data_IF_763345143224
#
_entry.id   IF_763345143224
#
_cell.length_a   1.000
_cell.length_b   1.000
_cell.length_c   1.000
_cell.angle_alpha   90.00
_cell.angle_beta   90.00
_cell.angle_gamma   90.00
#
_symmetry.space_group_name_H-M   'P 1'
#
loop_
_entity.id
_entity.type
_entity.pdbx_description
1 polymer ?
#
# COMPACT_ATOMS: atom_id res chain seq x y z
N UNK A 1 9.22 37.72 -7.63
CA UNK A 1 9.52 36.21 -6.39
C UNK A 1 8.74 36.35 -5.64
N UNK A 2 9.56 37.42 -4.49
CA UNK A 2 8.53 37.45 -3.17
C UNK A 2 6.83 38.17 -2.92
N UNK A 3 6.62 38.53 -3.96
CA UNK A 3 4.96 38.60 -3.30
C UNK A 3 4.59 37.02 -3.95
N UNK A 4 4.83 36.68 -4.90
CA UNK A 4 4.05 35.54 -5.12
C UNK A 4 4.35 33.86 -4.01
N UNK A 5 5.23 34.49 -2.71
CA UNK A 5 5.40 33.66 -1.59
C UNK A 5 4.49 33.96 -0.57
N UNK A 6 4.31 35.09 -0.40
CA UNK A 6 3.61 36.19 0.37
C UNK A 6 1.89 35.61 -0.02
N UNK A 7 1.60 35.32 -1.42
CA UNK A 7 0.26 34.85 -1.21
C UNK A 7 -0.25 33.61 -1.36
N UNK A 8 0.73 32.90 -1.64
CA UNK A 8 0.56 31.55 -1.05
C UNK A 8 0.87 31.07 0.16
N UNK A 9 1.46 31.79 0.67
CA UNK A 9 1.38 31.64 2.37
C UNK A 9 0.13 32.00 3.35
N UNK A 10 -0.09 33.05 2.54
CA UNK A 10 -1.72 33.97 2.75
C UNK A 10 -2.88 33.00 2.75
N UNK A 11 -3.07 32.26 1.72
CA UNK A 11 -3.80 31.04 1.23
C UNK A 11 -3.78 29.75 2.36
N UNK A 12 -2.19 29.59 2.37
CA UNK A 12 -1.89 28.16 3.34
C UNK A 12 -2.88 28.90 4.63
N UNK A 13 -2.35 30.08 5.62
CA UNK A 13 -2.70 30.36 6.57
C UNK A 13 -4.53 30.41 6.72
N UNK A 14 -4.99 30.92 5.51
CA UNK A 14 -6.77 31.48 5.57
C UNK A 14 -7.05 29.54 5.79
N UNK A 15 -6.18 28.60 4.69
CA UNK A 15 -7.33 27.40 4.85
C UNK A 15 -6.95 26.66 6.10
N UNK A 16 -6.32 26.78 6.52
CA UNK A 16 -5.79 26.35 8.37
C UNK A 16 -6.78 26.89 9.31
N UNK A 17 -7.34 28.32 9.11
CA UNK A 17 -7.84 28.93 10.17
C UNK A 17 -9.15 28.66 9.49
N UNK A 18 -9.72 28.58 8.10
CA UNK A 18 -10.99 27.81 8.02
C UNK A 18 -11.15 25.83 8.35
N UNK A 19 -10.32 25.15 8.39
CA UNK A 19 -10.51 24.23 8.44
C UNK A 19 -10.27 23.95 10.24
N UNK A 20 -9.77 25.11 11.06
CA UNK A 20 -9.80 24.93 12.88
C UNK A 20 -11.14 25.55 13.09
N UNK A 21 -11.78 26.32 12.35
CA UNK A 21 -12.79 26.73 12.76
C UNK A 21 -13.80 25.77 12.25
N UNK A 22 -14.19 24.60 11.16
CA UNK A 22 -14.93 23.95 11.00
C UNK A 22 -14.79 22.59 11.28
N UNK A 23 -13.41 22.62 12.43
CA UNK A 23 -13.47 21.00 13.29
C UNK A 23 -13.79 20.96 14.04
N UNK A 24 -14.31 22.62 14.57
CA UNK A 24 -15.03 23.07 16.47
C UNK A 24 -13.12 22.93 17.05
N UNK A 25 -12.42 22.84 16.67
CA UNK A 25 -11.12 22.72 17.38
C UNK A 25 -11.00 23.54 18.17
N UNK A 26 -10.68 23.21 19.55
CA UNK A 26 -10.48 24.27 20.86
C UNK A 26 -9.56 23.19 21.75
N UNK A 27 -8.60 24.37 21.89
CA UNK A 27 -7.68 24.02 22.71
C UNK A 27 -7.90 23.84 24.20
N UNK A 28 -8.92 24.16 24.70
CA UNK A 28 -9.26 24.51 26.22
C UNK A 28 -9.54 22.31 26.13
N UNK A 29 -11.13 22.61 25.58
CA UNK A 29 -11.16 21.29 25.75
C UNK A 29 -10.43 19.87 25.14
N UNK A 30 -9.26 20.09 25.00
CA UNK A 30 -7.94 19.74 24.47
C UNK A 30 -7.34 19.10 26.07
N UNK A 31 -7.20 20.10 26.59
CA UNK A 31 -6.40 20.52 27.51
C UNK A 31 -7.44 19.88 28.69
N UNK A 32 -8.69 20.62 28.47
CA UNK A 32 -9.95 19.47 30.13
C UNK A 32 -9.90 17.93 29.82
N UNK A 33 -10.04 17.64 29.08
CA UNK A 33 -10.01 16.23 28.22
C UNK A 33 -8.77 15.51 28.45
N UNK A 34 -7.79 15.92 28.31
CA UNK A 34 -6.34 15.50 28.37
C UNK A 34 -6.24 14.35 29.21
N UNK A 35 -6.60 14.74 30.74
CA UNK A 35 -6.94 13.64 32.03
C UNK A 35 -7.38 12.21 31.47
N UNK A 36 -8.39 12.14 30.42
CA UNK A 36 -8.87 10.98 30.27
C UNK A 36 -8.28 9.91 29.60
N UNK A 37 -7.43 10.70 28.74
CA UNK A 37 -6.46 10.00 28.05
C UNK A 37 -4.77 9.33 29.17
N UNK A 38 -4.93 9.80 30.31
CA UNK A 38 -4.00 9.44 31.58
C UNK A 38 -5.37 8.74 31.92
N UNK A 39 -5.90 8.61 32.40
CA UNK A 39 -6.73 7.65 33.07
C UNK A 39 -7.17 6.11 32.22
N UNK A 40 -7.08 6.74 30.90
CA UNK A 40 -7.22 5.54 30.17
C UNK A 40 -6.07 4.36 29.71
N UNK A 41 -4.58 5.12 29.98
CA UNK A 41 -3.73 4.34 29.98
C UNK A 41 -3.55 4.14 31.25
N UNK A 42 -3.44 4.61 32.56
CA UNK A 42 -3.64 3.97 33.62
C UNK A 42 -4.58 2.68 34.25
N UNK A 43 -5.96 2.59 33.37
CA UNK A 43 -6.19 1.19 33.40
C UNK A 43 -5.59 0.18 32.71
N UNK A 44 -4.36 0.43 31.42
CA UNK A 44 -4.06 -0.67 30.97
C UNK A 44 -2.82 -1.28 31.91
N UNK A 45 -2.47 -0.58 33.04
CA UNK A 45 -1.45 -1.09 33.96
C UNK A 45 -1.85 -1.22 35.23
N UNK A 46 -1.79 -2.77 35.80
CA UNK A 46 -1.01 -3.85 35.40
C UNK A 46 -2.13 -4.35 34.10
N UNK A 47 -1.08 -4.88 33.36
CA UNK A 47 -1.72 -6.03 32.07
C UNK A 47 -2.35 -7.18 33.01
N UNK A 48 -3.18 -7.33 32.34
CA UNK A 48 -3.97 -8.29 33.01
C UNK A 48 -3.89 -9.83 31.95
N UNK A 49 -2.71 -10.97 33.14
CA UNK A 49 -2.01 -11.89 32.28
C UNK A 49 -3.35 -12.92 32.44
N UNK A 50 -4.30 -13.10 32.81
CA UNK A 50 -5.33 -14.14 32.30
C UNK A 50 -5.86 -14.17 31.11
N UNK A 51 -5.73 -13.15 30.44
CA UNK A 51 -6.61 -12.89 29.62
C UNK A 51 -6.16 -13.08 28.13
N UNK A 52 -4.13 -13.85 28.47
CA UNK A 52 -3.72 -14.22 27.65
C UNK A 52 -3.99 -15.63 26.78
N UNK A 53 -4.77 -16.93 27.39
CA UNK A 53 -5.00 -17.80 26.57
C UNK A 53 -6.38 -17.75 25.75
N UNK A 54 -6.81 -16.32 25.62
CA UNK A 54 -7.89 -15.90 24.81
C UNK A 54 -7.13 -15.56 23.82
N UNK A 55 -6.28 -14.29 24.12
CA UNK A 55 -5.70 -13.38 23.10
C UNK A 55 -4.63 -14.63 22.21
N UNK A 56 -4.18 -15.48 22.20
CA UNK A 56 -3.42 -16.44 21.46
C UNK A 56 -3.71 -16.81 20.06
N UNK A 57 -5.06 -17.43 20.52
CA UNK A 57 -5.77 -18.16 18.85
C UNK A 57 -6.04 -16.68 18.17
N UNK A 58 -6.38 -15.40 18.59
CA UNK A 58 -6.86 -14.64 17.39
C UNK A 58 -4.83 -13.59 16.97
N UNK A 59 -4.33 -13.60 17.95
CA UNK A 59 -2.93 -13.51 17.75
C UNK A 59 -2.07 -14.41 16.11
N UNK A 60 -2.32 -15.80 16.48
CA UNK A 60 -1.68 -16.29 15.50
C UNK A 60 -2.22 -16.30 14.24
N UNK A 61 -3.80 -16.16 14.52
CA UNK A 61 -4.71 -16.53 12.96
C UNK A 61 -4.17 -14.72 12.20
N UNK A 62 -3.86 -13.69 13.11
CA UNK A 62 -3.48 -12.90 12.98
C UNK A 62 -2.00 -12.97 11.78
N UNK A 63 -1.00 -13.31 12.58
CA UNK A 63 0.09 -13.92 11.66
C UNK A 63 0.58 -14.66 10.54
N UNK A 64 -0.80 -15.58 10.86
CA UNK A 64 -1.48 -16.54 9.36
C UNK A 64 -1.69 -15.82 8.27
N UNK A 65 -2.60 -14.50 8.68
CA UNK A 65 -3.50 -13.43 7.53
C UNK A 65 -2.33 -12.89 7.01
N UNK A 66 -1.25 -12.42 7.99
CA UNK A 66 -0.28 -11.46 7.41
C UNK A 66 1.07 -11.86 6.34
N UNK A 67 1.58 -13.28 6.92
CA UNK A 67 2.25 -14.39 6.30
C UNK A 67 1.41 -14.21 4.89
N UNK A 68 0.58 -15.69 4.95
CA UNK A 68 -0.01 -15.83 3.47
C UNK A 68 -0.44 -14.89 2.66
N UNK A 69 -0.92 -13.82 2.95
CA UNK A 69 -1.42 -12.55 2.23
C UNK A 69 -0.71 -12.14 1.87
N UNK A 70 0.68 -11.64 2.39
CA UNK A 70 1.62 -10.82 1.72
C UNK A 70 2.16 -11.93 0.89
N UNK A 71 2.65 -13.41 1.26
CA UNK A 71 2.96 -14.21 0.32
C UNK A 71 2.27 -13.79 -1.25
N UNK A 72 1.12 -14.46 -1.28
CA UNK A 72 -0.05 -14.76 -2.25
C UNK A 72 0.18 -13.22 -2.78
N UNK A 73 -0.02 -11.88 -1.86
CA UNK A 73 0.13 -10.38 -2.62
C UNK A 73 1.17 -10.00 -2.96
N UNK A 74 2.28 -10.80 -3.10
CA UNK A 74 3.98 -10.83 -3.36
C UNK A 74 4.00 -11.82 -4.95
N UNK A 75 3.61 -12.34 -5.04
CA UNK A 75 3.39 -13.56 -6.38
C UNK A 75 2.35 -12.69 -7.27
N UNK A 76 1.00 -12.65 -6.96
CA UNK A 76 0.27 -11.60 -7.67
C UNK A 76 0.83 -10.24 -8.11
N UNK A 77 1.41 -9.64 -7.00
CA UNK A 77 2.56 -8.31 -7.94
C UNK A 77 3.55 -8.36 -8.29
N UNK A 78 4.00 -9.68 -7.95
CA UNK A 78 5.34 -9.61 -9.49
C UNK A 78 4.60 -10.30 -10.70
N UNK A 79 3.70 -11.07 -10.71
CA UNK A 79 3.08 -10.90 -12.01
C UNK A 79 2.55 -10.01 -12.74
N UNK A 80 1.67 -9.68 -12.03
CA UNK A 80 1.00 -7.81 -12.14
C UNK A 80 2.01 -6.43 -12.57
N UNK A 81 3.54 -6.94 -11.84
CA UNK A 81 4.16 -5.89 -12.73
C UNK A 81 4.79 -6.22 -13.79
N UNK A 82 4.93 -7.94 -14.52
CA UNK A 82 5.30 -7.85 -15.83
C UNK A 82 3.97 -7.50 -16.88
N UNK A 83 2.93 -7.94 -16.31
CA UNK A 83 1.86 -7.94 -17.01
C UNK A 83 1.23 -6.61 -17.39
N UNK A 84 1.47 -5.63 -16.47
CA UNK A 84 1.09 -4.29 -16.40
C UNK A 84 2.48 -3.01 -17.30
N UNK A 85 3.86 -3.80 -17.57
CA UNK A 85 5.14 -3.13 -17.89
C UNK A 85 5.14 -3.20 -19.09
N UNK A 86 4.78 -1.93 -19.95
CA UNK A 86 4.65 -1.13 -21.66
C UNK A 86 5.90 -1.95 -22.07
N UNK A 87 7.09 -2.48 -21.78
CA UNK A 87 7.96 -3.16 -22.42
C UNK A 87 8.05 -4.75 -22.64
N UNK A 88 7.22 -5.44 -21.83
CA UNK A 88 7.27 -6.80 -22.02
C UNK A 88 5.89 -6.99 -22.48
N UNK A 89 4.59 -6.38 -21.92
CA UNK A 89 3.56 -6.66 -22.35
C UNK A 89 3.13 -5.73 -23.47
N UNK A 90 3.14 -5.76 -25.04
CA UNK A 90 2.85 -4.76 -25.90
C UNK A 90 1.47 -4.67 -26.28
N UNK A 91 0.04 -5.80 -25.76
CA UNK A 91 -1.18 -5.79 -26.14
C UNK A 91 -1.46 -4.31 -25.21
N UNK A 92 -1.70 -3.35 -25.68
CA UNK A 92 -2.07 -2.12 -24.81
C UNK A 92 -3.35 -2.10 -24.45
N UNK A 93 -4.54 -2.76 -24.77
CA UNK A 93 -5.53 -2.87 -24.45
C UNK A 93 -5.43 -3.70 -22.91
N UNK A 94 -4.99 -4.75 -23.55
CA UNK A 94 -4.69 -5.44 -21.31
C UNK A 94 -3.98 -4.66 -20.61
N UNK A 95 -2.66 -4.20 -21.16
CA UNK A 95 -1.98 -3.27 -20.60
C UNK A 95 -2.96 -2.03 -19.27
N UNK A 96 -3.82 -1.66 -20.30
CA UNK A 96 -4.70 -0.23 -19.73
C UNK A 96 -5.31 -1.23 -18.84
N UNK A 97 -6.22 -2.15 -19.08
CA UNK A 97 -7.46 -2.85 -18.10
C UNK A 97 -6.89 -2.88 -17.00
N UNK A 98 -5.16 -4.00 -17.02
CA UNK A 98 -4.73 -4.09 -15.68
C UNK A 98 -4.59 -3.22 -14.75
N UNK A 99 -3.46 -2.06 -15.45
CA UNK A 99 -3.35 -0.98 -14.42
C UNK A 99 -4.48 -0.34 -14.01
N UNK A 100 -6.03 -0.15 -14.93
CA UNK A 100 -6.68 0.38 -14.11
C UNK A 100 -7.40 -0.38 -13.21
N UNK A 101 -7.66 -1.58 -13.13
CA UNK A 101 -8.03 -2.49 -12.16
C UNK A 101 -6.84 -2.35 -11.24
N UNK A 102 -5.60 -2.28 -11.07
CA UNK A 102 -4.61 -2.11 -9.78
C UNK A 102 -4.92 -1.07 -9.35
N UNK A 103 -5.21 0.13 -10.22
CA UNK A 103 -5.07 1.67 -9.91
C UNK A 103 -6.84 1.50 -8.48
N UNK A 104 -7.80 0.63 -9.12
CA UNK A 104 -8.83 0.95 -8.53
C UNK A 104 -8.94 -0.36 -7.41
N UNK A 105 -7.90 -1.01 -6.95
CA UNK A 105 -7.78 -2.14 -6.08
C UNK A 105 -7.04 -1.48 -4.96
N UNK A 106 -6.34 -0.17 -5.47
CA UNK A 106 -5.47 0.18 -4.55
C UNK A 106 -6.32 1.87 -3.65
N UNK A 107 -7.23 2.07 -4.41
CA UNK A 107 -7.76 2.98 -3.78
C UNK A 107 -8.91 2.37 -2.73
N UNK A 108 -8.98 1.10 -3.16
CA UNK A 108 -10.16 0.84 -1.70
C UNK A 108 -8.89 1.09 -0.32
N UNK A 109 -9.49 1.11 0.94
CA UNK A 109 -8.70 1.00 1.55
C UNK A 109 -8.97 -0.49 2.21
N UNK A 110 -7.79 -1.06 2.70
CA UNK A 110 -7.84 -2.57 3.25
C UNK A 110 -9.27 -2.86 4.03
N UNK A 111 -9.19 -2.33 5.04
CA UNK A 111 -10.41 -2.18 5.92
C UNK A 111 -12.00 -2.59 5.18
N UNK A 112 -12.52 -1.50 3.74
CA UNK A 112 -13.05 -1.98 3.12
C UNK A 112 -13.07 -3.42 2.33
N UNK A 113 -12.37 -3.67 1.85
CA UNK A 113 -11.53 -4.85 1.22
C UNK A 113 -11.65 -6.06 1.71
N UNK A 114 -11.66 -6.11 3.37
CA UNK A 114 -11.62 -7.32 4.07
C UNK A 114 -13.33 -7.51 4.32
N UNK A 115 -13.67 -5.90 4.73
CA UNK A 115 -15.38 -6.47 4.96
C UNK A 115 -16.29 -7.14 3.32
N UNK A 116 -15.80 -6.51 2.71
CA UNK A 116 -16.34 -7.43 1.53
C UNK A 116 -16.42 -8.49 1.39
N UNK A 117 -14.72 -8.79 1.69
CA UNK A 117 -14.58 -10.05 1.27
C UNK A 117 -15.02 -10.72 2.47
N UNK A 118 -15.51 -10.42 3.89
CA UNK A 118 -16.02 -11.16 4.90
C UNK A 118 -17.85 -11.24 4.31
N UNK A 119 -18.44 -10.08 3.46
CA UNK A 119 -19.14 -10.56 3.08
C UNK A 119 -19.54 -11.99 2.13
N UNK A 120 -18.54 -11.95 1.51
CA UNK A 120 -18.64 -13.18 0.23
C UNK A 120 -17.86 -14.33 0.49
N UNK A 121 -16.97 -14.46 1.71
CA UNK A 121 -16.80 -15.83 1.97
C UNK A 121 -16.81 -15.94 3.34
N UNK A 122 -17.45 -15.10 4.15
CA UNK A 122 -18.08 -14.99 5.52
C UNK A 122 -16.75 -14.78 6.39
N UNK A 123 -17.67 -14.49 7.72
CA UNK A 123 -16.56 -14.17 8.72
C UNK A 123 -15.51 -15.17 8.93
N UNK A 124 -13.87 -15.06 8.48
CA UNK A 124 -12.80 -16.14 9.12
C UNK A 124 -11.75 -15.73 8.75
N UNK A 125 -10.51 -16.52 8.40
CA UNK A 125 -9.31 -16.17 8.28
C UNK A 125 -8.85 -15.81 6.83
N UNK A 126 -9.95 -16.74 5.96
CA UNK A 126 -9.82 -16.93 4.28
C UNK A 126 -10.00 -15.40 3.89
N UNK A 127 -11.22 -14.77 4.48
CA UNK A 127 -11.60 -13.22 3.78
C UNK A 127 -10.66 -12.43 4.37
N UNK A 128 -9.86 -12.23 5.23
CA UNK A 128 -8.47 -11.45 5.90
C UNK A 128 -7.39 -11.57 4.87
N UNK A 129 -6.87 -13.42 4.55
CA UNK A 129 -5.76 -13.53 3.66
C UNK A 129 -6.24 -13.14 2.11
N UNK A 130 -7.21 -12.93 1.73
CA UNK A 130 -7.35 -12.61 0.40
C UNK A 130 -7.77 -11.32 0.20
N UNK A 131 -8.10 -10.55 1.45
CA UNK A 131 -8.34 -9.06 1.33
C UNK A 131 -6.65 -8.35 1.12
N UNK A 132 -5.94 -9.12 2.29
CA UNK A 132 -4.34 -8.70 1.98
C UNK A 132 -3.71 -9.20 0.86
N UNK A 133 -3.93 -9.97 0.25
CA UNK A 133 -3.49 -10.73 -0.79
C UNK A 133 -4.05 -9.68 -1.72
N UNK A 134 -5.15 -9.33 -1.82
CA UNK A 134 -5.26 -7.98 -3.28
C UNK A 134 -4.86 -6.70 -2.96
N UNK A 135 -4.96 -6.32 -1.91
CA UNK A 135 -4.28 -5.10 -1.59
C UNK A 135 -2.84 -4.63 -1.27
N UNK A 136 -2.15 -6.02 -1.16
CA UNK A 136 -0.56 -5.87 -1.38
C UNK A 136 -0.11 -6.39 -2.66
N UNK A 137 -1.09 -7.20 -3.45
CA UNK A 137 -0.74 -7.79 -4.81
C UNK A 137 -0.89 -6.31 -5.63
N UNK A 138 -2.02 -5.28 -5.33
CA UNK A 138 -1.75 -4.09 -6.34
C UNK A 138 -0.88 -3.04 -6.31
N UNK A 139 -0.71 -3.18 -4.59
CA UNK A 139 0.30 -2.01 -3.99
C UNK A 139 1.82 -2.24 -4.98
N UNK A 140 2.16 -3.82 -4.63
CA UNK A 140 3.31 -4.42 -5.26
C UNK A 140 3.30 -3.98 -6.62
N UNK A 141 2.49 -4.63 -7.41
CA UNK A 141 2.31 -4.62 -9.05
C UNK A 141 2.31 -2.99 -9.37
N UNK A 142 1.82 -1.95 -8.92
CA UNK A 142 2.04 -0.80 -9.38
C UNK A 142 3.45 -0.20 -8.88
N UNK A 143 4.26 -0.31 -7.50
CA UNK A 143 5.40 0.08 -7.33
C UNK A 143 6.51 -0.58 -8.60
N UNK A 144 6.55 -1.77 -8.80
CA UNK A 144 7.09 -2.56 -9.49
C UNK A 144 7.00 -2.12 -10.98
N UNK A 145 6.33 -1.77 -11.61
CA UNK A 145 5.86 -1.50 -13.07
C UNK A 145 6.38 -0.06 -13.21
N UNK A 146 5.59 0.70 -12.04
CA UNK A 146 6.28 2.44 -12.44
C UNK A 146 7.85 2.22 -12.26
N UNK A 147 8.24 1.68 -11.11
CA UNK A 147 9.69 1.75 -10.88
C UNK A 147 10.90 0.93 -12.15
N UNK A 148 9.87 -0.15 -12.77
CA UNK A 148 10.27 -0.42 -14.15
C UNK A 148 10.66 0.22 -15.22
N UNK A 149 9.40 0.88 -15.41
CA UNK A 149 9.03 2.21 -16.59
C UNK A 149 10.77 2.86 -16.82
N UNK A 150 10.51 3.50 -15.03
CA UNK A 150 11.28 4.49 -15.01
C UNK A 150 12.81 3.75 -15.42
N UNK A 151 12.91 2.94 -15.09
CA UNK A 151 14.03 2.42 -15.22
C UNK A 151 15.05 2.95 -17.01
N UNK A 152 16.27 2.57 -16.97
CA UNK A 152 16.88 2.98 -18.09
C UNK A 152 16.95 1.62 -19.07
N UNK A 153 15.98 1.58 -20.24
CA UNK A 153 15.68 0.92 -20.85
C UNK A 153 17.15 0.33 -22.14
N UNK A 154 18.21 1.17 -22.26
CA UNK A 154 18.69 1.00 -23.45
C UNK A 154 19.85 -0.65 -23.15
N UNK A 155 20.31 -0.61 -22.11
CA UNK A 155 21.23 -2.36 -22.10
C UNK A 155 19.89 -3.34 -22.79
N UNK A 156 19.26 -3.23 -21.89
CA UNK A 156 18.02 -4.57 -22.34
C UNK A 156 17.64 -4.20 -23.71
N UNK A 157 17.15 -3.45 -24.54
CA UNK A 157 17.15 -3.20 -25.64
C UNK A 157 18.43 -3.66 -26.72
N UNK A 158 19.28 -3.12 -26.12
CA UNK A 158 20.81 -3.88 -26.65
C UNK A 158 20.76 -5.34 -26.93
N UNK A 159 20.07 -5.83 -25.86
CA UNK A 159 20.35 -7.21 -25.13
C UNK A 159 18.76 -8.36 -26.27
N UNK A 160 17.69 -7.85 -26.24
CA UNK A 160 16.90 -7.93 -26.97
C UNK A 160 17.36 -7.66 -28.74
N UNK A 161 18.13 -6.85 -29.16
CA UNK A 161 19.04 -6.67 -30.57
C UNK A 161 19.47 -7.69 -31.03
N UNK A 162 20.29 -8.46 -29.46
CA UNK A 162 21.16 -9.53 -29.83
C UNK A 162 20.53 -10.53 -29.74
N UNK A 163 19.42 -10.71 -30.05
CA UNK A 163 18.23 -11.90 -30.02
C UNK A 163 17.95 -12.66 -28.67
N UNK A 164 17.88 -11.69 -27.96
CA UNK A 164 17.18 -12.24 -26.37
C UNK A 164 15.81 -11.77 -26.63
N UNK A 165 14.75 -12.95 -25.65
CA UNK A 165 13.49 -12.68 -25.95
C UNK A 165 13.57 -11.25 -24.91
N UNK A 166 12.18 -10.51 -24.83
CA UNK A 166 11.69 -9.02 -24.01
C UNK A 166 11.83 -9.42 -22.32
N UNK A 167 11.18 -10.69 -21.83
CA UNK A 167 11.00 -11.14 -21.05
C UNK A 167 12.53 -11.24 -20.37
N UNK A 168 13.45 -11.53 -20.86
CA UNK A 168 14.92 -12.38 -19.91
C UNK A 168 15.69 -10.95 -20.13
N UNK A 169 15.44 -10.13 -21.16
CA UNK A 169 16.10 -8.64 -20.96
C UNK A 169 15.65 -7.64 -19.96
N UNK A 170 14.50 -7.88 -20.07
CA UNK A 170 13.36 -7.13 -19.04
C UNK A 170 14.30 -7.52 -17.73
N UNK A 171 14.22 -8.47 -17.36
CA UNK A 171 14.40 -9.23 -15.92
C UNK A 171 15.97 -9.09 -15.62
N UNK A 172 17.10 -9.09 -16.52
CA UNK A 172 18.27 -8.81 -16.15
C UNK A 172 18.81 -7.49 -16.14
N UNK A 173 18.34 -6.39 -16.87
CA UNK A 173 18.61 -5.53 -17.29
C UNK A 173 17.67 -4.34 -16.27
N UNK A 174 16.79 -5.04 -15.91
CA UNK A 174 15.38 -3.65 -15.18
C UNK A 174 15.32 -4.65 -13.80
N UNK A 175 14.88 -5.40 -13.87
CA UNK A 175 14.30 -5.80 -12.63
C UNK A 175 15.54 -6.78 -11.58
N UNK A 176 16.48 -7.19 -12.30
CA UNK A 176 17.27 -7.68 -11.60
C UNK A 176 18.11 -6.07 -10.52
N UNK A 177 18.63 -5.07 -11.38
CA UNK A 177 19.17 -3.78 -10.80
C UNK A 177 18.25 -3.11 -10.09
N UNK A 178 16.66 -3.19 -9.81
CA UNK A 178 15.62 -2.98 -8.80
C UNK A 178 16.32 -3.18 -7.96
N UNK A 179 16.15 -4.36 -7.94
CA UNK A 179 15.74 -4.92 -6.48
C UNK A 179 17.30 -4.89 -5.35
N UNK A 180 18.20 -4.48 -5.75
CA UNK A 180 19.97 -3.93 -4.81
C UNK A 180 19.26 -2.75 -4.43
N UNK A 181 18.50 -1.73 -4.83
CA UNK A 181 18.02 -0.30 -4.62
C UNK A 181 17.07 -0.54 -3.36
N UNK A 182 16.34 -1.71 -3.37
CA UNK A 182 15.60 -1.88 -2.06
C UNK A 182 16.28 -2.72 -0.76
N UNK A 183 17.37 -2.41 -0.84
CA UNK A 183 18.35 -2.83 0.14
C UNK A 183 19.13 -1.81 0.75
N UNK A 184 19.43 -0.83 0.36
CA UNK A 184 20.16 0.49 0.70
C UNK A 184 19.10 1.58 1.59
#
# INVERSE_FOLDING_TARGET
>A
MKRSYLVRSVIVVLCLLISLWQTEFSLPLLWERGHYFIDTVGRMFPPDTSFLDVILVPLRDTVYISLLGTVFGGIIGAAGTVLCNGYVNQWKAVRIALKTAVHVFRCIPVLILALLCTFVFGLGMWSGIIAVTLSTGAVLSRLGYEDSENADLHAARVLEYAGAGRLKAWWVYVWKPIIPGYRA
#
